data_IF_671448873701
#
_entry.id   IF_671448873701
#
_cell.length_a   1.000
_cell.length_b   1.000
_cell.length_c   1.000
_cell.angle_alpha   90.00
_cell.angle_beta   90.00
_cell.angle_gamma   90.00
#
_symmetry.space_group_name_H-M   'P 1'
#
loop_
_entity.id
_entity.type
_entity.pdbx_description
1 polymer ?
#
# COMPACT_ATOMS: atom_id res chain seq x y z
N UNK A 1 0.32 -14.94 -6.29
CA UNK A 1 1.58 -14.43 -6.22
C UNK A 1 1.95 -13.23 -5.59
N UNK A 2 3.27 -13.25 -5.40
CA UNK A 2 3.71 -11.87 -4.53
C UNK A 2 3.24 -10.59 -5.50
N UNK A 3 2.48 -9.70 -4.91
CA UNK A 3 2.02 -8.24 -5.72
C UNK A 3 3.10 -7.05 -5.98
N UNK A 4 4.21 -7.04 -5.22
CA UNK A 4 5.34 -6.32 -5.49
C UNK A 4 6.42 -7.09 -6.24
N UNK A 5 7.09 -6.94 -6.79
CA UNK A 5 8.52 -7.49 -6.91
C UNK A 5 9.82 -6.28 -6.73
N UNK A 6 11.03 -6.61 -6.91
CA UNK A 6 12.03 -5.84 -6.89
C UNK A 6 13.47 -5.81 -7.46
N UNK A 7 13.94 -5.61 -8.25
CA UNK A 7 15.30 -5.93 -8.91
C UNK A 7 16.38 -6.44 -7.57
N UNK A 8 16.64 -7.56 -8.83
CA UNK A 8 17.99 -8.14 -7.76
C UNK A 8 19.06 -7.11 -7.56
N UNK A 9 19.70 -6.80 -6.02
CA UNK A 9 20.66 -6.07 -5.62
C UNK A 9 22.01 -5.93 -6.94
N UNK A 10 22.24 -7.11 -6.93
CA UNK A 10 23.36 -7.24 -8.24
C UNK A 10 23.17 -7.06 -9.89
N UNK A 11 21.43 -6.72 -10.09
CA UNK A 11 20.95 -6.14 -11.06
C UNK A 11 20.71 -4.69 -11.09
N UNK A 12 20.74 -4.05 -10.16
CA UNK A 12 20.76 -2.69 -10.19
C UNK A 12 21.27 -1.83 -11.16
N UNK A 13 22.69 -2.11 -11.25
CA UNK A 13 23.61 -1.70 -12.03
C UNK A 13 23.23 -1.51 -13.79
N UNK A 14 22.92 -2.81 -13.72
CA UNK A 14 22.67 -3.21 -15.41
C UNK A 14 21.47 -2.77 -15.61
N UNK A 15 20.45 -2.57 -14.81
CA UNK A 15 18.62 -2.12 -15.43
C UNK A 15 19.36 -0.03 -15.12
N UNK A 16 20.39 0.01 -14.49
CA UNK A 16 20.66 1.27 -14.49
C UNK A 16 21.32 1.96 -16.09
N UNK A 17 22.07 0.74 -16.44
CA UNK A 17 22.69 0.72 -17.41
C UNK A 17 21.79 0.60 -18.72
N UNK A 18 21.18 -0.06 -19.21
CA UNK A 18 20.03 -0.49 -19.22
C UNK A 18 19.35 0.98 -19.99
N UNK A 19 18.68 1.66 -19.02
CA UNK A 19 18.26 2.88 -18.89
C UNK A 19 19.02 3.96 -20.08
N UNK A 20 19.92 4.21 -19.62
CA UNK A 20 21.20 5.30 -20.82
C UNK A 20 21.40 4.46 -22.03
N UNK A 21 21.58 2.79 -22.30
CA UNK A 21 21.59 2.33 -23.58
C UNK A 21 20.49 2.26 -24.41
N UNK A 22 19.34 2.25 -23.83
CA UNK A 22 17.69 2.72 -24.78
C UNK A 22 17.65 3.94 -24.85
N UNK A 23 18.36 4.83 -24.93
CA UNK A 23 17.97 6.09 -25.31
C UNK A 23 17.50 7.21 -24.21
N UNK A 24 17.75 6.88 -22.74
CA UNK A 24 17.04 7.52 -22.03
C UNK A 24 17.54 8.17 -20.97
N UNK A 25 17.87 9.40 -21.60
CA UNK A 25 18.89 10.42 -20.99
C UNK A 25 18.49 10.80 -19.49
N UNK A 26 17.53 10.86 -18.63
CA UNK A 26 16.87 10.88 -17.65
C UNK A 26 15.73 9.98 -17.48
N UNK A 27 15.55 9.70 -16.42
CA UNK A 27 14.24 8.84 -15.68
C UNK A 27 13.12 9.19 -16.28
N UNK A 28 13.05 10.37 -15.82
CA UNK A 28 11.70 11.23 -16.91
C UNK A 28 11.23 10.73 -18.38
N UNK A 29 12.17 10.84 -19.04
CA UNK A 29 11.60 10.37 -20.12
C UNK A 29 10.80 9.09 -20.36
N UNK A 30 11.33 8.00 -19.63
CA UNK A 30 11.14 6.82 -19.43
C UNK A 30 9.62 6.78 -18.83
N UNK A 31 9.53 7.31 -17.70
CA UNK A 31 8.51 7.23 -17.23
C UNK A 31 7.31 8.05 -17.68
N UNK A 32 7.64 9.13 -18.32
CA UNK A 32 6.79 9.90 -18.96
C UNK A 32 5.82 9.05 -20.43
N UNK A 33 6.45 8.11 -20.95
CA UNK A 33 6.28 6.87 -22.19
C UNK A 33 5.50 5.85 -21.80
N UNK A 34 6.04 5.23 -20.87
CA UNK A 34 5.59 3.95 -19.85
C UNK A 34 4.01 4.77 -19.23
N UNK A 35 3.62 6.34 -19.04
CA UNK A 35 2.26 6.71 -18.17
C UNK A 35 2.61 6.28 -16.96
N UNK A 36 4.10 6.15 -16.02
CA UNK A 36 3.98 5.74 -14.61
C UNK A 36 5.07 6.93 -13.82
N UNK A 37 4.46 7.12 -12.91
CA UNK A 37 5.34 8.15 -11.55
C UNK A 37 6.59 7.82 -11.92
N UNK A 38 7.37 9.03 -12.11
CA UNK A 38 8.92 9.23 -11.80
C UNK A 38 9.67 8.40 -10.54
N UNK A 39 8.77 8.70 -9.78
CA UNK A 39 8.95 7.71 -8.36
C UNK A 39 9.02 6.22 -8.53
N UNK A 40 7.84 5.57 -9.43
CA UNK A 40 7.58 4.29 -9.62
C UNK A 40 9.24 3.55 -10.16
N UNK A 41 9.37 4.43 -10.97
CA UNK A 41 10.35 4.46 -12.13
C UNK A 41 11.79 4.28 -11.17
N UNK A 42 11.88 5.42 -10.42
CA UNK A 42 12.78 5.56 -9.47
C UNK A 42 13.45 4.36 -8.60
N UNK A 43 12.17 4.09 -8.07
CA UNK A 43 11.97 2.25 -6.94
C UNK A 43 12.29 1.74 -8.04
N UNK A 44 11.99 0.98 -9.10
CA UNK A 44 12.55 0.09 -9.93
C UNK A 44 14.19 0.08 -10.34
N UNK A 45 14.60 1.13 -10.21
CA UNK A 45 16.09 1.43 -10.43
C UNK A 45 17.34 1.33 -9.54
N UNK A 46 16.31 1.61 -8.42
CA UNK A 46 17.43 1.41 -6.99
C UNK A 46 16.61 0.07 -6.41
N UNK A 47 16.04 -0.87 -6.79
CA UNK A 47 15.77 -2.43 -6.40
C UNK A 47 14.91 -2.17 -5.07
N UNK A 48 13.69 -1.26 -5.13
CA UNK A 48 12.54 -0.96 -4.21
C UNK A 48 11.73 -1.64 -4.78
N UNK A 49 10.29 -2.29 -4.17
CA UNK A 49 9.18 -3.32 -4.57
C UNK A 49 8.75 -2.36 -5.31
N UNK A 50 8.27 -2.48 -6.50
CA UNK A 50 6.79 -1.95 -7.34
C UNK A 50 6.23 -3.01 -7.75
N UNK A 51 4.68 -2.64 -8.02
CA UNK A 51 3.98 -3.32 -8.44
C UNK A 51 4.35 -4.12 -9.35
N UNK A 52 3.71 -5.64 -9.88
CA UNK A 52 4.07 -6.39 -10.76
C UNK A 52 3.71 -6.20 -12.07
N UNK A 53 3.09 -5.62 -12.58
CA UNK A 53 2.38 -4.85 -13.68
C UNK A 53 3.71 -3.99 -14.07
N UNK A 54 3.98 -2.60 -13.17
CA UNK A 54 5.02 -2.25 -13.30
C UNK A 54 6.51 -2.65 -14.12
N UNK A 55 6.53 -3.35 -13.11
CA UNK A 55 7.76 -4.26 -13.21
C UNK A 55 8.20 -4.96 -14.32
N UNK A 56 7.29 -5.75 -15.19
CA UNK A 56 7.28 -6.48 -16.14
C UNK A 56 7.47 -5.63 -17.34
N UNK A 57 6.45 -4.39 -16.96
CA UNK A 57 6.74 -3.14 -18.79
C UNK A 57 7.84 -2.37 -18.23
N UNK A 58 8.44 -2.03 -17.34
CA UNK A 58 9.46 -1.85 -17.28
C UNK A 58 11.03 -2.23 -17.56
N UNK A 59 10.63 -3.93 -17.19
CA UNK A 59 11.55 -4.51 -18.00
C UNK A 59 11.69 -4.76 -18.97
N UNK A 60 10.53 -5.26 -19.75
CA UNK A 60 10.46 -5.19 -21.34
C UNK A 60 11.05 -4.18 -21.89
N UNK A 61 10.52 -3.01 -21.45
CA UNK A 61 11.23 -1.87 -22.66
C UNK A 61 12.54 -1.32 -22.10
N UNK A 62 12.98 -2.02 -21.25
CA UNK A 62 14.52 -2.21 -21.12
C UNK A 62 14.97 -3.28 -21.91
N UNK A 63 14.35 -3.71 -22.25
CA UNK A 63 15.14 -4.86 -23.02
C UNK A 63 15.82 -6.53 -21.71
N UNK A 64 14.76 -5.82 -20.68
CA UNK A 64 15.63 -7.24 -19.82
C UNK A 64 14.77 -8.46 -19.41
N UNK A 65 14.98 -9.32 -19.21
CA UNK A 65 13.97 -10.75 -19.19
C UNK A 65 13.86 -10.40 -17.40
N UNK A 66 12.60 -9.83 -16.88
CA UNK A 66 12.25 -9.17 -16.03
C UNK A 66 11.97 -10.68 -14.72
N UNK A 67 12.48 -12.02 -15.35
CA UNK A 67 12.21 -13.10 -14.38
C UNK A 67 14.11 -13.21 -13.80
N UNK A 68 14.75 -13.28 -14.79
CA UNK A 68 16.35 -12.83 -14.70
C UNK A 68 16.51 -12.17 -13.62
N UNK A 69 16.14 -10.96 -13.41
CA UNK A 69 16.42 -9.62 -12.59
C UNK A 69 15.36 -9.33 -11.74
N UNK A 70 14.54 -10.11 -11.29
CA UNK A 70 13.23 -10.17 -10.49
C UNK A 70 13.62 -10.79 -9.08
N UNK A 71 14.35 -10.68 -8.12
CA UNK A 71 14.07 -10.97 -6.63
C UNK A 71 13.13 -11.74 -6.42
N UNK A 72 12.87 -13.15 -6.90
CA UNK A 72 12.27 -14.61 -6.50
C UNK A 72 12.54 -15.19 -5.83
N UNK A 73 12.10 -14.64 -4.50
CA UNK A 73 11.93 -15.79 -2.81
C UNK A 73 11.61 -16.80 -3.21
N UNK A 74 12.00 -17.77 -3.54
CA UNK A 74 11.71 -19.60 -3.56
C UNK A 74 12.55 -19.89 -2.24
N UNK A 75 11.22 -19.96 -1.13
CA UNK A 75 10.56 -21.13 -0.24
C UNK A 75 9.68 -20.51 0.66
N UNK A 76 8.63 -21.11 0.77
CA UNK A 76 7.76 -21.51 1.39
C UNK A 76 8.54 -22.68 2.96
N UNK A 77 8.67 -22.20 4.28
CA UNK A 77 7.49 -22.42 4.97
C UNK A 77 8.67 -21.98 5.91
N UNK A 78 7.37 -21.86 7.61
CA UNK A 78 6.96 -21.15 8.58
C UNK A 78 7.98 -20.83 9.48
N UNK A 79 7.65 -19.11 10.23
CA UNK A 79 8.48 -18.38 11.18
C UNK A 79 9.71 -17.67 10.75
N UNK A 80 9.67 -16.76 11.52
CA UNK A 80 10.07 -15.32 11.77
C UNK A 80 10.32 -14.49 10.54
N UNK A 81 9.60 -13.62 10.42
CA UNK A 81 9.08 -12.45 9.30
C UNK A 81 10.22 -11.21 10.26
N UNK A 82 11.46 -11.49 9.86
CA UNK A 82 11.91 -10.08 9.81
C UNK A 82 11.53 -8.96 8.76
N UNK A 83 10.35 -8.12 8.74
CA UNK A 83 9.69 -7.78 8.04
C UNK A 83 10.66 -6.06 8.17
N UNK A 84 10.80 -6.58 7.18
CA UNK A 84 11.79 -4.31 7.01
C UNK A 84 10.65 -3.46 6.53
N UNK A 85 9.84 -2.70 7.24
CA UNK A 85 8.70 -1.95 6.87
C UNK A 85 8.68 -1.32 5.82
N UNK A 86 7.77 -1.42 4.71
CA UNK A 86 7.74 -0.24 3.94
C UNK A 86 6.84 0.97 4.88
N UNK A 87 8.05 2.31 4.30
CA UNK A 87 7.84 3.79 4.71
C UNK A 87 6.57 3.92 4.93
N UNK A 88 5.70 3.46 3.99
CA UNK A 88 4.13 4.37 3.58
C UNK A 88 2.91 3.82 3.82
N UNK A 89 3.17 2.50 4.48
CA UNK A 89 2.32 1.26 5.37
C UNK A 89 2.31 1.79 6.40
N UNK A 90 1.24 2.41 6.95
CA UNK A 90 0.51 2.09 8.48
C UNK A 90 0.29 0.76 8.78
N UNK A 91 1.55 0.37 9.25
CA UNK A 91 1.56 -1.20 10.07
C UNK A 91 0.46 -1.01 11.32
N UNK A 92 -1.00 -1.22 10.69
CA UNK A 92 -1.80 -1.22 12.14
C UNK A 92 -2.41 -2.59 12.48
N UNK A 93 -1.33 -3.63 11.65
CA UNK A 93 -1.92 -4.95 11.67
C UNK A 93 -0.98 -5.74 12.63
N UNK A 94 0.10 -4.80 13.13
CA UNK A 94 1.06 -5.02 13.84
C UNK A 94 1.27 -4.70 15.44
N UNK A 95 0.50 -5.42 16.34
CA UNK A 95 0.10 -4.99 17.47
C UNK A 95 1.34 -4.60 18.60
N UNK A 96 2.40 -4.24 17.80
CA UNK A 96 3.95 -4.12 18.65
C UNK A 96 4.53 -3.27 18.62
N UNK A 97 4.40 -2.61 17.21
CA UNK A 97 5.76 -1.93 16.45
C UNK A 97 5.47 -0.47 16.26
N UNK A 98 4.76 0.15 16.39
CA UNK A 98 4.44 1.93 17.09
C UNK A 98 4.72 1.67 18.27
N UNK A 99 6.30 2.14 18.29
CA UNK A 99 6.61 2.25 19.68
C UNK A 99 5.39 3.02 20.50
N UNK A 100 5.96 2.76 21.88
CA UNK A 100 5.28 4.07 22.44
C UNK A 100 6.06 5.55 22.16
N UNK A 101 5.67 6.23 21.83
CA UNK A 101 6.69 7.07 21.20
C UNK A 101 7.01 8.13 22.09
N UNK A 102 7.56 7.77 23.11
CA UNK A 102 7.65 9.50 24.13
C UNK A 102 8.05 10.81 23.65
N UNK A 103 8.32 10.87 21.93
CA UNK A 103 8.35 12.11 21.18
C UNK A 103 7.11 12.70 20.87
N UNK A 104 5.94 12.10 21.08
CA UNK A 104 4.79 12.55 20.58
C UNK A 104 4.10 13.64 21.06
N UNK A 105 4.10 14.71 20.81
CA UNK A 105 3.22 16.30 21.00
C UNK A 105 1.86 16.20 21.13
N UNK A 106 1.37 15.91 22.16
CA UNK A 106 -0.24 16.14 21.79
C UNK A 106 -0.70 17.17 21.19
N UNK A 107 -1.73 17.23 20.33
CA UNK A 107 -2.59 18.37 19.75
C UNK A 107 -3.91 18.85 20.10
N UNK A 108 -3.96 18.91 21.33
CA UNK A 108 -5.49 19.14 21.88
C UNK A 108 -5.96 20.99 21.20
N UNK A 109 -7.25 20.47 20.58
CA UNK A 109 -8.23 19.41 20.73
C UNK A 109 -8.27 17.88 19.69
N UNK A 110 -7.39 18.09 18.61
CA UNK A 110 -7.57 17.19 17.51
C UNK A 110 -7.76 16.08 17.74
N UNK A 111 -6.97 15.03 18.45
CA UNK A 111 -6.98 13.82 19.29
C UNK A 111 -8.56 13.46 19.80
N UNK A 112 -8.86 14.54 20.59
CA UNK A 112 -9.93 14.56 21.81
C UNK A 112 -11.41 14.53 20.81
N UNK A 113 -11.82 15.32 19.32
CA UNK A 113 -12.50 15.18 18.69
C UNK A 113 -12.71 14.29 17.77
N UNK A 114 -11.64 13.51 17.41
CA UNK A 114 -11.76 12.70 16.16
C UNK A 114 -11.65 11.33 17.35
N UNK A 115 -11.29 11.11 18.43
CA UNK A 115 -12.19 10.16 19.30
C UNK A 115 -13.64 10.46 19.83
N UNK A 116 -13.95 11.24 20.31
CA UNK A 116 -15.53 11.76 20.64
C UNK A 116 -16.76 11.38 19.31
N UNK A 117 -15.77 11.71 17.92
CA UNK A 117 -16.74 11.50 16.60
C UNK A 117 -16.65 10.09 16.09
N UNK A 118 -15.31 9.37 16.54
CA UNK A 118 -16.05 7.94 16.41
C UNK A 118 -16.21 7.40 17.20
N UNK A 119 -16.80 7.75 18.66
CA UNK A 119 -17.87 7.16 19.22
C UNK A 119 -18.89 7.04 18.86
N UNK A 120 -19.69 7.61 17.79
CA UNK A 120 -20.92 7.84 17.56
C UNK A 120 -20.81 6.63 16.62
N UNK A 121 -21.53 5.53 15.88
CA UNK A 121 -21.74 5.43 14.48
C UNK A 121 -21.80 5.54 13.73
N UNK A 122 -21.38 5.09 12.45
CA UNK A 122 -21.49 5.64 11.25
C UNK A 122 -21.00 6.91 10.99
N UNK A 123 -19.98 7.66 11.26
CA UNK A 123 -19.43 9.13 11.48
C UNK A 123 -18.09 8.96 10.95
N UNK A 124 -17.94 9.83 10.07
CA UNK A 124 -16.82 10.02 9.39
C UNK A 124 -15.83 11.18 9.70
N UNK A 125 -14.79 10.64 9.71
CA UNK A 125 -13.50 11.55 10.24
C UNK A 125 -12.75 11.82 8.69
N UNK A 126 -12.45 12.91 8.55
CA UNK A 126 -11.49 13.25 7.31
C UNK A 126 -10.33 14.29 7.73
N UNK A 127 -8.99 13.70 7.86
CA UNK A 127 -7.56 14.36 8.12
C UNK A 127 -7.13 14.63 6.80
N UNK A 128 -6.93 15.79 6.48
CA UNK A 128 -5.72 16.73 5.70
C UNK A 128 -4.73 17.27 5.84
N UNK A 129 -3.59 16.83 5.70
CA UNK A 129 -2.48 17.95 5.62
C UNK A 129 -1.55 16.85 4.84
N UNK A 130 -0.10 17.69 4.71
CA UNK A 130 0.99 17.92 3.86
C UNK A 130 1.63 16.67 4.33
N UNK A 131 2.44 15.77 3.22
CA UNK A 131 3.16 14.46 4.05
C UNK A 131 4.01 14.94 5.13
N UNK A 132 4.59 13.68 5.51
CA UNK A 132 5.25 13.89 7.19
C UNK A 132 4.73 14.93 7.82
N UNK A 133 3.36 14.94 7.99
CA UNK A 133 2.65 15.79 9.32
C UNK A 133 2.01 15.02 10.11
N UNK A 134 2.35 14.31 10.54
CA UNK A 134 2.53 12.76 11.25
C UNK A 134 0.63 12.07 11.54
N UNK A 135 0.02 12.42 10.15
CA UNK A 135 -1.63 12.10 10.44
C UNK A 135 -1.88 10.66 10.36
N UNK A 136 -0.69 9.97 10.53
CA UNK A 136 -0.80 8.64 10.04
C UNK A 136 -0.30 8.30 12.15
N UNK A 137 0.39 9.22 12.62
CA UNK A 137 0.62 8.82 13.72
C UNK A 137 -0.94 8.85 14.70
N UNK A 138 -1.20 10.38 13.99
CA UNK A 138 -2.67 10.79 15.16
C UNK A 138 -3.70 9.43 14.73
N UNK A 139 -3.79 9.08 13.65
CA UNK A 139 -4.75 8.03 13.00
C UNK A 139 -4.67 6.64 14.03
N UNK A 140 -3.35 6.33 14.34
CA UNK A 140 -2.49 5.22 15.45
C UNK A 140 -3.16 5.48 16.89
N UNK A 141 -2.76 6.36 17.04
CA UNK A 141 -3.17 6.76 18.54
C UNK A 141 -4.90 6.76 18.50
N UNK A 142 -5.52 7.72 18.18
CA UNK A 142 -6.58 7.15 17.99
C UNK A 142 -7.65 6.34 18.24
N UNK A 143 -7.22 5.12 17.43
CA UNK A 143 -7.53 4.05 17.09
C UNK A 143 -7.60 2.99 18.27
N UNK A 144 -5.77 2.81 18.00
CA UNK A 144 -5.42 2.48 19.31
C UNK A 144 -6.04 2.46 20.77
N UNK A 145 -6.37 4.01 21.45
CA UNK A 145 -7.45 3.58 22.29
C UNK A 145 -8.79 3.27 22.24
N UNK A 146 -9.26 3.65 21.18
CA UNK A 146 -10.88 3.18 21.11
C UNK A 146 -10.39 1.36 20.75
N UNK A 147 -9.44 0.73 20.11
CA UNK A 147 -9.49 -0.64 20.49
C UNK A 147 -9.32 -1.24 21.86
N UNK A 148 -8.63 -0.05 22.78
CA UNK A 148 -8.02 -0.74 24.22
C UNK A 148 -9.62 -0.14 24.65
N UNK A 149 -9.82 0.50 24.27
CA UNK A 149 -11.43 1.38 25.49
C UNK A 149 -12.42 0.65 25.13
N UNK A 150 -12.68 0.25 24.38
CA UNK A 150 -14.21 0.38 23.61
C UNK A 150 -14.08 -0.95 22.77
N UNK A 151 -12.78 -1.66 23.03
CA UNK A 151 -12.81 -2.99 21.82
C UNK A 151 -13.39 -2.78 20.59
N UNK A 152 -13.41 -2.18 19.91
CA UNK A 152 -13.21 -1.80 17.90
C UNK A 152 -12.02 -2.50 17.27
N UNK A 153 -12.92 -3.29 16.18
CA UNK A 153 -12.36 -3.85 15.50
C UNK A 153 -11.77 -2.69 14.36
N UNK A 154 -10.74 -2.58 13.77
CA UNK A 154 -10.34 -2.10 13.01
C UNK A 154 -9.88 -2.60 11.92
N UNK A 155 -10.10 -2.01 10.70
CA UNK A 155 -9.27 -2.51 9.19
C UNK A 155 -8.71 -1.20 8.52
N UNK A 156 -7.51 -1.53 8.36
CA UNK A 156 -6.65 -0.59 7.36
C UNK A 156 -7.04 -0.93 5.45
N UNK A 157 -7.30 0.34 4.96
CA UNK A 157 -7.64 -0.08 3.62
C UNK A 157 -7.13 0.68 2.73
N UNK A 158 -6.05 0.76 1.96
CA UNK A 158 -5.30 1.57 0.90
C UNK A 158 -5.80 1.51 -0.11
N UNK A 159 -6.20 2.67 -0.65
CA UNK A 159 -6.91 2.69 -1.92
C UNK A 159 -5.80 3.17 -3.07
N UNK A 160 -4.53 3.31 -2.74
CA UNK A 160 -3.46 3.12 -3.77
C UNK A 160 -3.64 1.63 -3.99
N UNK A 161 -3.62 0.30 -3.45
CA UNK A 161 -3.79 -0.98 -4.14
C UNK A 161 -4.93 -0.89 -4.89
N UNK A 162 -6.12 -0.13 -4.75
CA UNK A 162 -7.00 -0.54 -5.68
C UNK A 162 -6.37 -0.61 -7.25
N UNK A 163 -6.81 -1.47 -8.19
CA UNK A 163 -6.76 -1.32 -9.16
C UNK A 163 -7.68 -0.39 -10.15
N UNK A 164 -7.20 0.24 -11.43
CA UNK A 164 -8.12 1.55 -12.22
C UNK A 164 -9.42 1.06 -12.52
N UNK A 165 -10.02 -0.66 -12.54
CA UNK A 165 -11.11 -1.14 -12.90
C UNK A 165 -11.63 -0.77 -10.90
N UNK A 166 -11.11 -1.40 -10.24
CA UNK A 166 -12.06 -1.52 -8.95
C UNK A 166 -12.43 -0.02 -8.69
N UNK A 167 -11.43 0.93 -9.06
CA UNK A 167 -12.06 2.85 -8.91
C UNK A 167 -12.82 3.15 -9.50
N UNK A 168 -13.21 2.00 -10.71
CA UNK A 168 -13.96 2.65 -11.96
C UNK A 168 -15.37 3.72 -12.23
N UNK A 169 -16.16 2.68 -10.72
CA UNK A 169 -17.57 3.18 -10.35
C UNK A 169 -17.98 2.77 -9.79
N UNK A 170 -18.66 3.04 -8.36
CA UNK A 170 -19.07 3.14 -7.13
C UNK A 170 -19.55 1.18 -7.43
N UNK A 171 -20.06 0.29 -8.24
CA UNK A 171 -20.36 -0.75 -7.66
C UNK A 171 -19.12 -1.59 -7.59
N UNK A 172 -17.94 -1.25 -8.25
CA UNK A 172 -16.54 -1.92 -8.83
C UNK A 172 -15.95 -1.39 -7.18
N UNK A 173 -16.07 0.09 -6.59
CA UNK A 173 -15.63 0.27 -5.30
C UNK A 173 -16.09 -0.33 -4.80
N UNK A 174 -17.23 -0.32 -4.43
CA UNK A 174 -17.80 -1.57 -3.20
C UNK A 174 -17.58 -2.69 -2.80
N UNK A 175 -17.76 -3.44 -4.16
CA UNK A 175 -16.88 -4.84 -4.65
C UNK A 175 -16.17 -4.92 -3.82
N UNK A 176 -15.04 -4.16 -4.24
CA UNK A 176 -13.40 -4.16 -3.87
C UNK A 176 -13.12 -3.75 -2.21
N UNK A 177 -13.98 -2.49 -1.80
CA UNK A 177 -13.98 -2.17 -0.38
C UNK A 177 -14.47 -3.44 0.38
N UNK A 178 -15.25 -4.14 0.23
CA UNK A 178 -16.27 -5.55 0.90
C UNK A 178 -15.23 -6.58 0.68
N UNK A 179 -14.64 -6.60 -0.42
CA UNK A 179 -13.92 -8.03 -0.38
C UNK A 179 -12.19 -7.59 0.85
N UNK A 180 -11.81 -6.41 0.96
CA UNK A 180 -10.42 -5.96 1.53
C UNK A 180 -11.36 -6.38 3.20
N UNK A 181 -12.65 -5.60 3.18
CA UNK A 181 -12.96 -5.59 5.00
C UNK A 181 -13.40 -7.23 5.37
N UNK A 182 -13.89 -8.02 4.30
CA UNK A 182 -13.82 -9.38 4.66
C UNK A 182 -12.48 -10.34 5.01
N UNK A 183 -11.67 -9.71 4.01
CA UNK A 183 -10.44 -10.57 4.17
C UNK A 183 -9.27 -9.91 5.54
N UNK A 184 -9.29 -8.58 5.95
CA UNK A 184 -9.06 -8.54 6.77
C UNK A 184 -9.25 -8.84 8.28
N UNK A 185 -11.01 -9.10 8.12
CA UNK A 185 -11.69 -9.56 9.17
C UNK A 185 -11.96 -10.99 9.46
N UNK A 186 -11.31 -11.97 8.47
CA UNK A 186 -11.14 -13.20 8.20
C UNK A 186 -12.64 -13.41 8.30
N UNK A 187 -13.50 -12.83 7.71
CA UNK A 187 -14.73 -13.15 7.43
C UNK A 187 -14.71 -14.18 6.09
N UNK A 188 -15.91 -14.87 5.72
CA UNK A 188 -16.12 -15.46 4.73
C UNK A 188 -16.17 -14.86 3.27
N UNK A 189 -15.99 -14.75 2.11
CA UNK A 189 -16.26 -13.72 1.39
C UNK A 189 -17.27 -14.06 0.50
N UNK A 190 -18.88 -13.32 0.89
CA UNK A 190 -20.27 -14.06 0.49
C UNK A 190 -20.30 -12.64 -0.86
N UNK A 191 -19.44 -12.34 -1.49
CA UNK A 191 -19.68 -10.79 -2.44
C UNK A 191 -20.66 -11.88 -3.47
N UNK A 192 -20.52 -13.27 -3.85
CA UNK A 192 -21.06 -13.95 -4.91
C UNK A 192 -22.96 -14.06 -4.31
N UNK A 193 -22.78 -13.61 -3.00
CA UNK A 193 -24.32 -13.86 -2.61
C UNK A 193 -25.88 -13.01 -2.80
N UNK A 194 -24.50 -11.50 -2.32
CA UNK A 194 -25.53 -10.46 -1.90
C UNK A 194 -25.15 -9.60 -3.23
N UNK A 195 -24.39 -9.86 -4.21
CA UNK A 195 -23.93 -8.93 -5.16
C UNK A 195 -24.31 -9.75 -6.76
N UNK A 196 -26.02 -9.66 -6.56
CA UNK A 196 -26.16 -10.08 -7.70
C UNK A 196 -26.22 -8.79 -9.00
N UNK A 197 -25.29 -9.12 -10.25
CA UNK A 197 -25.16 -8.67 -11.23
C UNK A 197 -26.50 -7.99 -12.73
N UNK A 198 -27.38 -8.89 -11.82
CA UNK A 198 -28.82 -8.32 -12.60
C UNK A 198 -29.73 -7.42 -12.55
N UNK A 199 -29.44 -6.12 -12.15
CA UNK A 199 -29.79 -5.16 -11.96
C UNK A 199 -28.81 -3.90 -12.69
N UNK A 200 -28.67 -3.99 -13.81
CA UNK A 200 -27.68 -3.01 -14.28
C UNK A 200 -29.22 -2.50 -15.87
#
# INVERSE_FOLDING_TARGET
>A
MSRSLRVHPESIDQVKLALKRNGYPRQKDLAEELQISLSTLNNYLNGRPVDNLNFQEISEKLGQDWKAIAFLDQESTPSNSNVNPDPWTPDLDQDESIPDVDYYVERPPIETTCYQTLLRPGALVRIKAPSLMGKTLLIARVLRKLVAQQGYQTVYINLHLANHADLANLNSLLKWFSFCVSESLGLANRLADYWYEGLS
#
